data_IF_589099674129
#
_entry.id   IF_589099674129
#
_cell.length_a   1.000
_cell.length_b   1.000
_cell.length_c   1.000
_cell.angle_alpha   90.00
_cell.angle_beta   90.00
_cell.angle_gamma   90.00
#
_symmetry.space_group_name_H-M   'P 1'
#
loop_
_entity.id
_entity.type
_entity.pdbx_description
1 polymer ?
#
# COMPACT_ATOMS: atom_id res chain seq x y z
N UNK A 1 32.63 9.68 11.61
CA UNK A 1 31.36 9.82 11.66
C UNK A 1 30.76 10.52 10.19
N UNK A 2 30.79 10.44 9.11
CA UNK A 2 30.37 11.02 7.86
C UNK A 2 29.25 10.43 7.62
N UNK A 3 28.63 8.93 7.29
CA UNK A 3 27.85 8.44 6.73
C UNK A 3 26.63 7.89 8.06
N UNK A 4 26.71 8.68 9.18
CA UNK A 4 25.88 7.61 10.21
C UNK A 4 24.17 8.14 10.08
N UNK A 5 23.87 9.18 9.42
CA UNK A 5 23.02 9.48 8.72
C UNK A 5 22.61 9.56 7.84
N UNK A 6 23.05 8.88 6.52
CA UNK A 6 22.81 8.48 5.01
C UNK A 6 21.56 7.49 4.88
N UNK A 7 21.23 6.80 5.67
CA UNK A 7 20.06 6.06 6.13
C UNK A 7 19.18 6.34 5.07
N UNK A 8 18.22 5.42 4.46
CA UNK A 8 16.97 5.51 3.74
C UNK A 8 15.94 5.01 4.79
N UNK A 9 14.83 5.35 4.70
CA UNK A 9 13.48 5.12 5.55
C UNK A 9 12.76 4.42 5.00
N UNK A 10 12.04 3.62 5.95
CA UNK A 10 11.01 2.58 5.39
C UNK A 10 9.83 3.15 4.87
N UNK A 11 9.25 2.91 4.12
CA UNK A 11 7.98 3.21 3.63
C UNK A 11 6.34 2.90 4.76
N UNK A 12 5.79 3.45 5.16
CA UNK A 12 4.43 3.22 5.82
C UNK A 12 3.29 2.12 5.59
N UNK A 13 3.02 1.20 5.95
CA UNK A 13 2.48 0.06 5.39
C UNK A 13 0.97 0.15 6.64
N UNK A 14 -0.15 0.31 5.93
CA UNK A 14 -1.67 -0.22 6.76
C UNK A 14 -2.36 -1.25 5.83
N UNK A 15 -2.19 -2.49 7.27
CA UNK A 15 -3.62 -3.91 6.80
C UNK A 15 -4.95 -2.88 6.27
N UNK A 16 -5.32 -3.30 5.16
CA UNK A 16 -6.60 -3.00 4.57
C UNK A 16 -7.47 -4.00 5.03
N UNK A 17 -9.18 -3.30 5.22
CA UNK A 17 -10.19 -3.81 6.14
C UNK A 17 -10.61 -5.05 5.14
N UNK A 18 -10.87 -4.65 4.12
CA UNK A 18 -11.57 -5.59 3.37
C UNK A 18 -10.88 -6.78 2.54
N UNK A 19 -9.47 -6.47 2.06
CA UNK A 19 -9.16 -7.53 1.88
C UNK A 19 -7.38 -7.96 2.79
N UNK A 20 -7.64 -7.63 3.88
CA UNK A 20 -5.85 -7.83 4.94
C UNK A 20 -4.85 -7.65 4.54
N UNK A 21 -4.75 -7.04 2.93
CA UNK A 21 -3.51 -7.16 2.28
C UNK A 21 -2.67 -5.32 2.85
N UNK A 22 -1.63 -5.44 3.31
CA UNK A 22 -0.63 -4.51 3.26
C UNK A 22 -0.80 -2.98 2.05
N UNK A 23 -1.31 -1.94 2.46
CA UNK A 23 -1.20 -0.97 1.43
C UNK A 23 -0.82 0.11 1.91
N UNK A 24 -0.97 1.33 1.44
CA UNK A 24 -0.01 2.62 1.85
C UNK A 24 -1.31 3.11 2.27
N UNK A 25 -0.97 4.21 3.14
CA UNK A 25 -1.96 5.17 3.48
C UNK A 25 -2.24 5.96 2.42
N UNK A 26 -3.75 6.33 2.29
CA UNK A 26 -4.08 6.74 1.30
C UNK A 26 -3.91 6.47 -0.11
N UNK A 27 -3.60 5.23 0.00
CA UNK A 27 -3.46 4.69 -1.78
C UNK A 27 -4.34 3.30 -1.82
N UNK A 28 -5.14 3.23 -3.10
CA UNK A 28 -5.71 1.89 -3.67
C UNK A 28 -4.71 1.22 -3.13
N UNK A 29 -6.12 0.03 -2.79
CA UNK A 29 -5.12 -1.41 -2.87
C UNK A 29 -5.14 -2.12 -4.38
N UNK A 30 -4.13 -2.33 -5.04
CA UNK A 30 -3.72 -2.82 -5.91
C UNK A 30 -4.16 -4.01 -6.54
N UNK A 31 -4.48 -4.76 -5.76
CA UNK A 31 -5.20 -6.33 -6.03
C UNK A 31 -6.54 -6.33 -5.98
N UNK A 32 -7.18 -5.76 -5.64
CA UNK A 32 -8.82 -5.71 -4.83
C UNK A 32 -9.35 -4.19 -6.09
N UNK A 33 -8.12 -3.46 -6.20
CA UNK A 33 -8.94 -2.41 -6.84
C UNK A 33 -9.26 -0.74 -5.68
N UNK A 34 -9.85 -1.38 -4.64
CA UNK A 34 -10.49 -0.99 -3.34
C UNK A 34 -9.91 0.15 -2.83
N UNK A 35 -10.86 1.54 -2.46
CA UNK A 35 -10.32 2.52 -1.50
C UNK A 35 -11.29 2.94 -0.98
N UNK A 36 -11.37 2.95 0.45
CA UNK A 36 -12.69 3.61 1.37
C UNK A 36 -13.71 2.76 1.15
N UNK A 37 -14.13 1.34 0.58
CA UNK A 37 -14.97 0.90 0.21
C UNK A 37 -15.78 1.02 -1.00
N UNK A 38 -15.25 1.59 -2.28
CA UNK A 38 -15.59 1.64 -3.04
C UNK A 38 -14.52 1.02 -4.16
N UNK A 39 -14.93 0.59 -5.35
CA UNK A 39 -14.54 0.00 -6.55
C UNK A 39 -13.25 1.29 -7.29
N UNK A 40 -12.53 1.71 -7.17
CA UNK A 40 -11.69 2.43 -8.21
C UNK A 40 -11.05 1.93 -9.22
N UNK A 41 -10.46 0.64 -9.19
CA UNK A 41 -9.98 0.21 -10.61
C UNK A 41 -10.40 -0.84 -10.65
N UNK A 42 -10.48 -1.78 -11.73
CA UNK A 42 -10.62 -2.92 -12.19
C UNK A 42 -10.12 -4.05 -11.34
N UNK A 43 -10.69 -5.09 -10.59
CA UNK A 43 -9.61 -5.73 -10.05
C UNK A 43 -8.67 -6.56 -11.05
N UNK A 44 -7.27 -6.73 -10.14
CA UNK A 44 -6.18 -6.93 -11.12
C UNK A 44 -6.51 -8.47 -11.27
N UNK A 45 -6.39 -9.45 -12.06
CA UNK A 45 -6.31 -11.00 -11.82
C UNK A 45 -4.20 -10.77 -11.58
N UNK A 46 -4.40 -11.90 -10.31
CA UNK A 46 -3.04 -12.47 -10.43
C UNK A 46 -2.21 -12.74 -11.86
N UNK A 47 -1.68 -12.58 -12.69
CA UNK A 47 -0.70 -13.09 -13.63
C UNK A 47 0.40 -13.69 -13.16
#
# INVERSE_FOLDING_TARGET
MRRAHDRLDMNTYIEDADSGELRRPHHVDLKTGMYRGRQVLEPRDDI
#
